data_IF_509148580413
#
_entry.id   IF_509148580413
#
_cell.length_a   1.000
_cell.length_b   1.000
_cell.length_c   1.000
_cell.angle_alpha   90.00
_cell.angle_beta   90.00
_cell.angle_gamma   90.00
#
_symmetry.space_group_name_H-M   'P 1'
#
loop_
_entity.id
_entity.type
_entity.pdbx_description
1 polymer ?
#
# COMPACT_ATOMS: atom_id res chain seq x y z
N UNK A 1 38.44 -30.99 -44.86
CA UNK A 1 38.80 -29.33 -46.16
C UNK A 1 37.19 -29.33 -46.04
N UNK A 2 37.14 -27.43 -45.92
CA UNK A 2 37.68 -26.67 -45.60
C UNK A 2 37.13 -25.94 -44.98
N UNK A 3 37.33 -25.01 -43.32
CA UNK A 3 37.97 -23.40 -43.78
C UNK A 3 37.27 -22.83 -44.09
N UNK A 4 36.52 -22.15 -42.15
CA UNK A 4 35.43 -21.40 -42.15
C UNK A 4 36.27 -20.33 -41.91
N UNK A 5 36.46 -19.03 -42.61
CA UNK A 5 37.34 -17.78 -42.35
C UNK A 5 36.35 -16.37 -41.31
N UNK A 6 37.34 -16.91 -40.12
CA UNK A 6 36.72 -15.91 -39.10
C UNK A 6 36.89 -14.33 -39.56
N UNK A 7 36.02 -13.16 -39.14
CA UNK A 7 35.87 -11.94 -39.85
C UNK A 7 35.94 -11.21 -38.71
N UNK A 8 37.03 -11.07 -37.49
CA UNK A 8 37.00 -10.27 -36.73
C UNK A 8 36.96 -8.89 -37.30
N UNK A 9 35.68 -8.07 -36.96
CA UNK A 9 35.71 -6.75 -36.81
C UNK A 9 35.67 -6.01 -35.35
N UNK A 10 36.35 -5.10 -35.55
CA UNK A 10 36.88 -4.31 -34.47
C UNK A 10 35.70 -3.62 -34.06
N UNK A 11 35.03 -2.83 -32.75
CA UNK A 11 34.05 -2.35 -31.92
C UNK A 11 34.64 -0.94 -31.97
N UNK A 12 34.54 -0.09 -32.65
CA UNK A 12 35.00 0.95 -32.20
C UNK A 12 34.12 1.61 -31.04
N UNK A 13 35.37 1.84 -30.08
CA UNK A 13 35.09 2.49 -28.71
C UNK A 13 35.16 4.01 -28.95
N UNK A 14 33.19 4.26 -29.26
CA UNK A 14 32.86 5.26 -29.13
C UNK A 14 31.45 5.69 -28.95
N UNK A 15 31.57 5.79 -27.13
CA UNK A 15 29.84 5.93 -26.13
C UNK A 15 30.05 5.63 -25.04
N UNK A 16 31.03 6.38 -24.13
CA UNK A 16 30.98 5.76 -22.59
C UNK A 16 30.82 7.14 -22.29
N UNK A 17 30.87 8.35 -23.14
CA UNK A 17 30.32 9.98 -22.38
C UNK A 17 29.05 9.80 -22.27
N UNK A 18 27.76 9.65 -22.17
CA UNK A 18 26.49 9.98 -22.00
C UNK A 18 25.90 9.16 -21.24
N UNK A 19 26.25 9.12 -20.31
CA UNK A 19 25.52 8.46 -18.45
C UNK A 19 25.78 9.13 -17.63
N UNK A 20 26.58 10.08 -17.38
CA UNK A 20 27.00 11.26 -16.06
C UNK A 20 26.25 12.31 -16.35
N UNK A 21 25.36 12.80 -17.12
CA UNK A 21 24.76 13.83 -17.21
C UNK A 21 22.99 14.22 -16.57
N UNK A 22 22.77 12.25 -15.83
CA UNK A 22 21.21 12.47 -15.93
C UNK A 22 20.77 12.03 -13.94
N UNK A 23 21.91 12.01 -13.29
CA UNK A 23 21.84 12.15 -11.83
C UNK A 23 22.31 13.47 -10.96
N UNK A 24 22.71 14.73 -11.30
CA UNK A 24 22.39 15.90 -10.33
C UNK A 24 21.82 16.85 -11.00
N UNK A 25 20.39 16.30 -10.19
CA UNK A 25 20.91 17.94 -8.80
C UNK A 25 19.98 17.81 -7.63
N UNK A 26 20.18 16.36 -7.47
CA UNK A 26 20.12 15.91 -6.13
C UNK A 26 21.66 16.23 -4.39
N UNK A 27 22.31 16.28 -5.36
CA UNK A 27 23.59 16.48 -4.28
C UNK A 27 23.39 17.80 -3.75
N UNK A 28 23.01 18.86 -4.47
CA UNK A 28 23.56 19.94 -3.63
C UNK A 28 22.59 21.10 -2.77
N UNK A 29 21.66 20.06 -2.48
CA UNK A 29 20.58 20.16 -1.61
C UNK A 29 21.13 19.87 0.22
N UNK A 30 21.71 19.44 0.12
CA UNK A 30 22.22 19.13 1.63
C UNK A 30 23.05 20.14 2.55
N UNK A 31 24.56 20.58 1.93
CA UNK A 31 25.59 21.25 2.37
C UNK A 31 25.09 22.84 1.80
N UNK A 32 24.28 23.53 1.90
CA UNK A 32 24.25 25.00 1.68
C UNK A 32 24.02 25.77 3.45
N UNK A 33 24.75 26.73 3.36
CA UNK A 33 24.92 27.82 3.94
C UNK A 33 23.39 28.78 4.05
N UNK A 34 22.58 28.63 4.96
CA UNK A 34 21.44 29.59 5.12
C UNK A 34 21.04 31.02 5.25
N UNK A 35 20.18 31.22 4.72
CA UNK A 35 20.34 33.08 5.24
C UNK A 35 19.16 33.10 5.78
N UNK A 36 19.02 34.22 6.38
CA UNK A 36 17.79 34.63 6.71
C UNK A 36 16.88 35.28 5.69
N UNK A 37 15.62 35.48 5.80
CA UNK A 37 14.56 35.60 5.01
C UNK A 37 14.44 37.14 4.85
N UNK A 38 14.29 37.73 3.19
CA UNK A 38 14.17 39.03 3.04
C UNK A 38 12.78 39.58 3.77
N UNK A 39 12.82 41.21 4.70
CA UNK A 39 11.29 41.36 4.74
C UNK A 39 10.28 41.19 3.76
N UNK A 40 10.41 41.60 2.08
CA UNK A 40 9.43 41.00 1.05
C UNK A 40 9.25 39.63 1.11
N UNK A 41 10.36 38.71 1.14
CA UNK A 41 9.61 37.42 0.73
C UNK A 41 8.84 36.91 2.43
N UNK A 42 8.99 37.60 3.73
CA UNK A 42 8.38 37.17 4.79
C UNK A 42 6.59 37.56 5.12
N UNK A 43 6.66 39.01 4.01
CA UNK A 43 5.55 39.44 3.61
C UNK A 43 4.76 39.05 3.21
N UNK A 44 5.51 38.54 1.87
CA UNK A 44 4.52 37.99 0.94
C UNK A 44 4.14 36.29 1.00
N UNK A 45 5.10 35.52 2.03
CA UNK A 45 5.45 34.03 2.60
C UNK A 45 3.78 34.35 3.13
N UNK A 46 3.97 35.63 4.44
CA UNK A 46 2.90 35.54 5.09
C UNK A 46 1.61 35.63 4.62
N UNK A 47 1.81 36.47 3.59
CA UNK A 47 0.00 36.96 2.71
C UNK A 47 -0.49 35.74 2.34
N UNK A 48 0.50 35.28 1.64
CA UNK A 48 -0.01 33.62 0.69
C UNK A 48 -0.51 32.46 1.57
N UNK A 49 0.40 32.50 2.60
CA UNK A 49 0.01 31.15 3.72
C UNK A 49 -1.56 31.86 4.33
N UNK A 50 -1.75 32.90 4.85
CA UNK A 50 -2.95 33.27 5.64
C UNK A 50 -3.93 33.11 4.05
N UNK A 51 -3.56 33.40 2.77
CA UNK A 51 -4.88 33.06 1.91
C UNK A 51 -5.23 31.59 1.68
N UNK A 52 -4.30 30.49 1.61
CA UNK A 52 -4.11 29.37 1.44
C UNK A 52 -4.76 28.65 2.88
N UNK A 53 -4.43 29.83 3.88
CA UNK A 53 -5.56 28.91 5.65
C UNK A 53 -6.68 29.21 5.34
N UNK A 54 -7.23 30.36 4.70
CA UNK A 54 -8.36 30.65 4.18
C UNK A 54 -9.52 29.98 3.75
N UNK A 55 -8.77 29.55 2.63
CA UNK A 55 -8.82 28.49 1.66
C UNK A 55 -9.42 27.07 1.88
N UNK A 56 -8.81 26.71 2.87
CA UNK A 56 -8.98 25.23 3.36
C UNK A 56 -10.61 25.37 3.94
N UNK A 57 -11.33 24.12 3.23
CA UNK A 57 -12.54 24.08 4.31
C UNK A 57 -12.68 24.24 5.29
N UNK A 58 -13.90 24.51 5.92
CA UNK A 58 -14.21 24.72 7.22
C UNK A 58 -14.43 22.71 7.67
N UNK A 59 -14.31 22.72 8.94
CA UNK A 59 -14.44 21.32 10.07
C UNK A 59 -15.86 20.95 9.58
N UNK A 60 -16.19 20.10 9.25
CA UNK A 60 -17.86 19.83 8.78
C UNK A 60 -18.24 19.33 10.06
N UNK A 61 -19.46 18.96 10.25
CA UNK A 61 -20.49 18.71 11.71
C UNK A 61 -19.88 17.49 11.75
N UNK A 62 -19.37 16.80 13.01
CA UNK A 62 -19.40 15.39 13.54
C UNK A 62 -17.83 14.78 12.93
N UNK A 63 -17.17 15.82 12.62
CA UNK A 63 -15.58 15.44 11.91
C UNK A 63 -14.93 16.46 13.13
N UNK A 64 -13.47 15.80 13.13
CA UNK A 64 -12.99 16.47 14.18
C UNK A 64 -11.14 17.02 13.44
N UNK A 65 -10.61 17.97 13.99
CA UNK A 65 -9.75 17.91 13.35
C UNK A 65 -8.54 17.59 13.72
N UNK A 66 -7.30 16.70 13.24
CA UNK A 66 -6.80 15.84 14.11
C UNK A 66 -4.95 16.31 13.53
N UNK A 67 -4.19 17.60 14.36
CA UNK A 67 -3.02 17.80 14.36
C UNK A 67 -2.59 17.34 16.18
N UNK A 68 -1.51 16.63 16.04
CA UNK A 68 -1.69 16.28 17.91
C UNK A 68 -0.37 17.61 18.13
N UNK A 69 -0.46 18.29 17.64
CA UNK A 69 -0.35 19.82 18.33
C UNK A 69 -0.81 20.99 17.59
N UNK A 70 -1.34 21.93 17.89
CA UNK A 70 -2.20 22.68 17.42
C UNK A 70 -1.26 23.54 16.46
N UNK A 71 -1.32 23.63 14.98
CA UNK A 71 -0.29 24.12 14.40
C UNK A 71 -1.42 25.56 14.61
N UNK A 72 -0.46 26.16 15.07
CA UNK A 72 -1.30 27.52 15.69
C UNK A 72 -1.24 28.69 13.96
N UNK A 73 -2.52 28.46 13.00
CA UNK A 73 -2.47 28.75 11.98
C UNK A 73 -2.67 30.49 11.71
N UNK A 74 -2.97 30.92 13.19
CA UNK A 74 -3.02 32.20 13.99
C UNK A 74 -1.08 32.95 14.29
N UNK A 75 -0.48 31.91 14.39
CA UNK A 75 0.84 31.78 14.28
C UNK A 75 2.11 31.02 13.40
N UNK A 76 1.81 31.32 11.64
CA UNK A 76 2.49 30.56 11.22
C UNK A 76 3.97 30.23 11.29
N UNK A 77 4.30 28.73 11.29
CA UNK A 77 5.90 28.45 11.24
C UNK A 77 6.84 30.06 10.18
N UNK A 78 7.47 30.15 10.51
CA UNK A 78 8.87 30.82 9.73
C UNK A 78 9.10 30.48 8.65
N UNK A 79 9.22 30.90 7.64
CA UNK A 79 9.19 30.24 6.59
C UNK A 79 10.25 28.33 6.11
N UNK A 80 9.45 27.85 6.05
CA UNK A 80 9.55 26.07 6.46
C UNK A 80 10.56 25.30 5.45
N UNK A 81 11.01 26.51 4.45
CA UNK A 81 12.03 26.18 3.10
C UNK A 81 13.16 26.70 3.50
N UNK A 82 14.31 25.64 3.83
CA UNK A 82 15.49 26.31 3.81
C UNK A 82 16.26 27.21 2.87
N UNK A 83 16.03 28.89 2.95
CA UNK A 83 16.61 29.55 2.08
C UNK A 83 18.36 29.42 2.11
N UNK A 84 19.04 28.74 0.97
CA UNK A 84 20.11 28.56 0.99
C UNK A 84 20.63 29.86 0.19
N UNK A 85 22.18 30.52 0.78
CA UNK A 85 22.69 31.81 0.31
C UNK A 85 22.73 31.80 -1.07
N UNK A 86 22.51 31.10 -1.96
CA UNK A 86 22.80 31.05 -3.65
C UNK A 86 21.47 31.03 -4.16
N UNK A 87 19.81 30.69 -2.95
CA UNK A 87 18.73 30.63 -3.70
C UNK A 87 18.26 32.42 -3.90
N UNK A 88 17.84 32.41 -5.36
CA UNK A 88 17.62 33.94 -5.42
C UNK A 88 15.90 33.58 -4.81
N UNK A 89 15.35 35.38 -5.12
CA UNK A 89 14.44 36.11 -4.14
C UNK A 89 13.15 35.38 -4.77
N UNK A 90 12.28 34.85 -3.79
CA UNK A 90 11.36 33.90 -4.09
C UNK A 90 11.62 32.24 -4.36
N UNK A 91 13.01 31.61 -4.30
CA UNK A 91 13.00 30.32 -3.77
C UNK A 91 12.56 29.45 -3.20
N UNK A 92 11.35 29.66 -3.04
CA UNK A 92 10.44 28.77 -1.86
C UNK A 92 8.52 28.72 -2.72
N UNK A 93 8.22 27.76 -2.06
CA UNK A 93 6.68 27.34 -2.17
C UNK A 93 6.34 27.40 -0.60
N UNK A 94 4.59 27.84 -1.27
CA UNK A 94 3.95 28.09 0.34
C UNK A 94 2.71 27.20 -0.03
N UNK A 95 2.77 26.66 0.86
CA UNK A 95 1.73 25.10 1.32
C UNK A 95 1.00 25.32 2.82
N UNK A 96 -0.45 25.32 2.30
CA UNK A 96 -0.98 24.73 4.11
C UNK A 96 -1.91 23.66 3.69
N UNK A 97 -2.35 22.57 5.22
CA UNK A 97 -3.27 21.36 4.68
C UNK A 97 -3.83 21.75 6.09
N UNK A 98 -5.16 21.13 6.26
CA UNK A 98 -5.58 20.32 7.19
C UNK A 98 -6.25 19.00 6.91
N UNK A 99 -5.85 18.19 8.44
CA UNK A 99 -6.39 16.89 8.36
C UNK A 99 -8.02 16.79 8.99
N UNK A 100 -9.08 16.35 8.81
CA UNK A 100 -10.41 15.39 9.09
C UNK A 100 -10.57 14.65 9.72
N UNK A 101 -11.20 14.12 10.61
CA UNK A 101 -11.13 12.65 11.41
C UNK A 101 -12.42 12.33 11.83
N UNK A 102 -13.05 11.62 10.85
CA UNK A 102 -14.39 11.35 10.93
C UNK A 102 -14.19 10.33 11.84
N UNK A 103 -14.33 9.93 13.64
CA UNK A 103 -14.68 8.95 14.43
C UNK A 103 -15.95 8.44 13.99
N UNK A 104 -15.79 6.64 14.34
CA UNK A 104 -17.27 6.56 13.80
C UNK A 104 -17.88 6.61 15.39
N UNK A 105 -19.22 6.76 15.20
CA UNK A 105 -20.10 6.69 16.30
C UNK A 105 -19.97 5.49 17.23
N UNK A 106 -20.52 5.21 18.19
CA UNK A 106 -20.60 3.98 18.77
C UNK A 106 -21.76 2.96 18.11
N UNK A 107 -23.02 3.89 17.53
CA UNK A 107 -23.83 3.18 17.08
C UNK A 107 -23.46 2.27 15.22
N UNK A 108 -22.28 3.00 14.75
CA UNK A 108 -21.68 2.93 13.97
C UNK A 108 -20.41 1.68 13.85
N UNK A 109 -19.89 1.82 14.98
CA UNK A 109 -18.85 0.65 15.42
C UNK A 109 -19.31 -0.71 15.65
N UNK A 110 -20.58 -0.81 16.19
CA UNK A 110 -21.16 -1.71 16.77
C UNK A 110 -21.92 -2.13 15.25
N UNK A 111 -22.33 -1.65 14.29
CA UNK A 111 -22.86 -1.95 12.94
C UNK A 111 -22.20 -2.66 12.14
N UNK A 112 -20.38 -2.39 11.86
CA UNK A 112 -19.28 -2.42 11.03
C UNK A 112 -18.62 -3.91 11.91
N UNK A 113 -18.97 -3.54 13.01
CA UNK A 113 -18.38 -5.11 13.88
C UNK A 113 -19.60 -6.11 14.22
N UNK A 114 -20.37 -5.89 14.09
CA UNK A 114 -21.65 -7.15 13.63
C UNK A 114 -21.52 -7.93 12.22
N UNK A 115 -21.22 -6.86 11.37
CA UNK A 115 -21.41 -7.44 9.50
C UNK A 115 -19.84 -8.16 9.96
N UNK A 116 -18.27 -7.68 9.87
CA UNK A 116 -17.12 -8.40 10.30
C UNK A 116 -16.98 -9.91 11.37
N UNK A 117 -18.05 -9.56 12.35
CA UNK A 117 -18.49 -10.91 12.89
C UNK A 117 -19.39 -12.00 12.35
N UNK A 118 -20.30 -11.27 11.34
CA UNK A 118 -21.10 -12.31 10.30
C UNK A 118 -19.84 -13.08 9.31
N UNK A 119 -19.54 -12.08 8.89
CA UNK A 119 -18.22 -12.56 7.90
C UNK A 119 -17.42 -13.69 8.24
N UNK A 120 -16.94 -13.61 9.55
CA UNK A 120 -16.17 -14.07 9.81
C UNK A 120 -16.27 -15.49 10.31
N UNK A 121 -17.86 -15.60 10.88
CA UNK A 121 -19.03 -16.66 11.10
C UNK A 121 -19.28 -17.70 9.88
N UNK A 122 -19.63 -16.83 8.77
CA UNK A 122 -19.46 -17.48 7.42
C UNK A 122 -18.08 -18.17 6.94
N UNK A 123 -17.06 -17.31 7.05
CA UNK A 123 -15.58 -18.13 6.88
C UNK A 123 -15.44 -19.11 7.60
N UNK A 124 -15.38 -19.35 8.86
CA UNK A 124 -15.53 -20.74 9.63
C UNK A 124 -16.06 -21.47 9.08
N UNK A 125 -17.14 -21.31 9.03
CA UNK A 125 -18.91 -22.40 8.44
C UNK A 125 -18.29 -22.88 7.54
N UNK A 126 -17.66 -22.10 5.92
CA UNK A 126 -17.19 -23.05 4.87
C UNK A 126 -15.96 -23.58 4.94
N UNK A 127 -15.14 -23.49 5.92
CA UNK A 127 -13.68 -24.22 6.44
C UNK A 127 -13.96 -25.30 6.92
N UNK A 128 -14.90 -25.75 7.54
CA UNK A 128 -15.18 -27.22 8.37
C UNK A 128 -15.49 -27.87 7.42
N UNK A 129 -14.51 -28.83 7.49
CA UNK A 129 -15.20 -30.12 6.52
C UNK A 129 -16.59 -30.45 7.15
N UNK A 130 -17.21 -31.00 6.08
CA UNK A 130 -18.61 -31.94 6.68
C UNK A 130 -18.40 -32.99 6.92
N UNK A 131 -19.44 -33.15 7.66
CA UNK A 131 -19.64 -34.88 8.82
C UNK A 131 -19.57 -35.62 7.59
N UNK A 132 -20.48 -36.03 6.28
CA UNK A 132 -20.20 -36.81 5.31
C UNK A 132 -18.54 -37.01 4.96
N UNK A 133 -17.80 -35.93 5.00
CA UNK A 133 -16.14 -36.03 4.63
C UNK A 133 -15.33 -36.60 5.77
N UNK A 134 -15.95 -35.92 6.93
CA UNK A 134 -15.38 -37.09 8.23
C UNK A 134 -15.23 -38.55 8.24
N UNK A 135 -16.16 -38.75 8.03
CA UNK A 135 -16.96 -39.99 8.47
C UNK A 135 -16.29 -40.79 6.86
N UNK A 136 -16.29 -40.46 5.27
CA UNK A 136 -14.90 -40.99 4.60
C UNK A 136 -13.85 -40.92 4.85
N UNK A 137 -12.77 -40.11 5.66
CA UNK A 137 -12.36 -39.69 6.23
C UNK A 137 -11.68 -41.37 7.01
N UNK A 138 -12.91 -41.10 8.23
CA UNK A 138 -12.93 -42.31 8.84
C UNK A 138 -12.83 -43.69 8.56
N UNK A 139 -13.61 -43.81 7.61
CA UNK A 139 -13.70 -45.80 6.87
C UNK A 139 -12.18 -45.78 5.94
N UNK A 140 -11.73 -44.81 5.34
CA UNK A 140 -9.73 -44.66 4.85
C UNK A 140 -9.46 -45.04 5.84
N UNK A 141 -9.36 -44.39 6.89
CA UNK A 141 -8.29 -44.46 8.00
C UNK A 141 -8.64 -46.12 8.60
N UNK A 142 -9.50 -46.60 8.93
CA UNK A 142 -10.39 -47.56 9.26
C UNK A 142 -9.22 -48.71 8.18
N UNK A 143 -9.97 -48.89 7.09
CA UNK A 143 -9.40 -49.23 6.21
C UNK A 143 -7.41 -49.73 5.91
N UNK A 144 -7.01 -48.63 6.31
CA UNK A 144 -5.47 -48.18 6.40
C UNK A 144 -4.97 -49.26 7.49
N UNK A 145 -5.64 -48.72 8.66
CA UNK A 145 -5.30 -49.72 9.68
C UNK A 145 -4.97 -51.13 9.80
N UNK A 146 -6.62 -51.56 8.98
CA UNK A 146 -6.43 -52.65 8.52
C UNK A 146 -5.68 -53.79 8.07
N UNK A 147 -5.10 -52.53 6.51
CA UNK A 147 -4.25 -53.10 5.71
C UNK A 147 -2.46 -53.28 6.55
N UNK A 148 -2.34 -52.44 7.44
CA UNK A 148 -1.02 -52.37 8.18
C UNK A 148 -0.77 -53.47 8.98
N UNK A 149 -2.27 -53.86 9.63
CA UNK A 149 -2.52 -55.10 10.26
C UNK A 149 -1.67 -56.34 9.34
N UNK A 150 -2.75 -56.49 8.62
CA UNK A 150 -2.11 -57.50 7.48
C UNK A 150 -0.56 -57.34 6.66
N UNK A 151 -0.23 -56.12 6.98
CA UNK A 151 1.23 -56.09 6.11
C UNK A 151 1.80 -56.28 7.52
N UNK A 152 1.67 -56.63 8.73
CA UNK A 152 2.50 -57.01 9.73
C UNK A 152 2.38 -58.45 9.87
N UNK A 153 1.14 -58.97 9.77
CA UNK A 153 0.72 -60.50 9.55
C UNK A 153 2.04 -61.31 8.65
N UNK A 154 1.86 -60.51 7.38
CA UNK A 154 2.48 -61.06 6.47
C UNK A 154 4.08 -61.23 6.59
N UNK A 155 4.68 -60.31 6.87
CA UNK A 155 5.73 -60.33 7.51
C UNK A 155 6.24 -61.27 8.13
N UNK A 156 5.45 -61.37 9.51
CA UNK A 156 5.62 -62.28 10.51
C UNK A 156 5.75 -63.70 9.64
N UNK A 157 4.71 -64.11 8.54
CA UNK A 157 4.98 -65.11 7.23
C UNK A 157 5.70 -65.40 6.73
N UNK A 158 6.49 -64.61 6.83
CA UNK A 158 8.00 -64.60 5.54
C UNK A 158 7.62 -64.16 4.19
N UNK A 159 6.20 -63.77 4.13
CA UNK A 159 5.67 -63.10 2.92
C UNK A 159 5.66 -61.85 2.47
N UNK A 160 7.38 -62.21 1.93
CA UNK A 160 7.60 -60.34 1.01
C UNK A 160 6.30 -59.36 -0.17
N UNK A 161 6.29 -60.35 -0.78
CA UNK A 161 5.68 -59.59 -1.80
C UNK A 161 3.91 -59.04 -1.06
N UNK A 162 3.25 -60.42 -0.16
CA UNK A 162 2.07 -60.01 0.43
C UNK A 162 2.58 -58.77 1.13
N UNK A 163 3.47 -58.50 2.13
CA UNK A 163 4.12 -57.39 2.92
C UNK A 163 3.81 -56.03 2.25
N UNK A 164 4.98 -55.93 1.21
CA UNK A 164 4.72 -54.84 0.20
C UNK A 164 3.50 -54.29 -0.34
N UNK A 165 3.01 -55.00 -0.76
CA UNK A 165 1.15 -54.80 -1.64
C UNK A 165 0.36 -54.43 -0.66
N UNK A 166 0.55 -54.70 0.61
CA UNK A 166 -0.17 -54.32 1.91
C UNK A 166 0.18 -52.86 2.03
N UNK A 167 1.64 -52.89 2.49
CA UNK A 167 1.96 -51.56 2.87
C UNK A 167 1.92 -50.23 1.70
N UNK A 168 2.18 -50.53 0.22
CA UNK A 168 1.14 -49.71 -0.71
C UNK A 168 -0.37 -49.10 -0.52
N UNK A 169 -0.87 -50.22 -0.41
CA UNK A 169 -1.81 -50.43 0.43
C UNK A 169 -2.42 -49.05 1.45
N UNK A 170 -1.57 -49.62 2.43
CA UNK A 170 -1.67 -48.59 3.50
C UNK A 170 -1.53 -47.16 3.15
N UNK A 171 -0.51 -46.87 2.53
CA UNK A 171 -0.07 -45.78 2.21
C UNK A 171 -1.01 -44.93 1.55
N UNK A 172 -1.21 -45.37 0.03
CA UNK A 172 -2.39 -45.16 -0.59
C UNK A 172 -3.63 -45.02 -0.15
N UNK A 173 -4.23 -45.15 1.01
CA UNK A 173 -5.42 -44.90 1.44
C UNK A 173 -5.24 -44.09 2.65
N UNK A 174 -4.25 -44.16 3.28
CA UNK A 174 -3.58 -42.62 4.30
C UNK A 174 -3.53 -41.26 3.43
N UNK A 175 -2.93 -41.34 2.04
CA UNK A 175 -2.95 -40.34 0.86
C UNK A 175 -4.10 -39.96 0.65
N UNK A 176 -5.10 -40.60 0.47
CA UNK A 176 -6.94 -40.35 0.65
C UNK A 176 -7.39 -39.72 1.60
N UNK A 177 -7.44 -40.15 2.48
CA UNK A 177 -7.65 -39.88 3.65
C UNK A 177 -6.76 -38.21 4.18
N UNK A 178 -5.82 -37.93 3.90
CA UNK A 178 -5.39 -36.57 4.00
C UNK A 178 -5.48 -35.94 2.85
N UNK A 179 -5.82 -36.30 1.69
CA UNK A 179 -6.19 -35.29 0.72
C UNK A 179 -8.01 -34.79 0.83
N UNK A 180 -8.27 -35.44 1.58
CA UNK A 180 -10.22 -34.79 1.89
C UNK A 180 -9.66 -33.57 2.41
N UNK A 181 -9.27 -33.35 3.39
CA UNK A 181 -9.13 -31.95 3.98
C UNK A 181 -8.53 -30.51 3.03
N UNK A 182 -7.85 -30.98 2.17
CA UNK A 182 -6.95 -30.39 1.46
C UNK A 182 -7.99 -30.31 0.23
N UNK A 183 -8.55 -31.51 -0.47
CA UNK A 183 -10.02 -31.29 -1.60
C UNK A 183 -10.89 -29.75 -1.32
N UNK A 184 -10.99 -30.31 0.43
CA UNK A 184 -12.30 -29.54 0.57
C UNK A 184 -11.74 -28.17 0.68
N UNK A 185 -10.68 -27.34 1.32
CA UNK A 185 -10.17 -26.38 1.48
C UNK A 185 -10.23 -25.54 0.33
N UNK A 186 -9.48 -26.65 -0.55
CA UNK A 186 -9.35 -25.77 -1.83
C UNK A 186 -10.68 -25.82 -2.93
N UNK A 187 -11.54 -26.50 -2.59
CA UNK A 187 -13.31 -26.75 -3.01
C UNK A 187 -13.60 -24.95 -2.70
N UNK A 188 -13.15 -24.42 -1.40
CA UNK A 188 -14.11 -23.64 -0.86
C UNK A 188 -13.16 -22.52 -0.70
N UNK A 189 -11.92 -22.29 -1.67
CA UNK A 189 -11.02 -21.41 -1.43
C UNK A 189 -11.54 -19.62 -2.28
N UNK A 190 -11.91 -20.32 -3.64
CA UNK A 190 -12.96 -18.82 -3.76
C UNK A 190 -13.65 -18.32 -3.06
N UNK A 191 -14.70 -18.83 -2.36
CA UNK A 191 -15.69 -18.29 -1.65
C UNK A 191 -14.89 -17.60 -0.38
N UNK A 192 -13.80 -18.19 -0.04
CA UNK A 192 -13.37 -17.96 1.59
C UNK A 192 -12.55 -16.57 1.07
N UNK A 193 -11.94 -16.66 0.18
CA UNK A 193 -11.01 -15.91 -0.30
C UNK A 193 -11.92 -14.05 -0.76
N UNK A 194 -13.44 -14.45 -1.60
CA UNK A 194 -14.11 -13.29 -1.60
C UNK A 194 -15.02 -12.17 -0.11
N UNK A 195 -14.82 -13.62 0.90
CA UNK A 195 -15.34 -13.45 2.22
C UNK A 195 -14.26 -12.28 3.35
N UNK A 196 -12.83 -12.66 2.39
CA UNK A 196 -11.83 -12.07 3.17
C UNK A 196 -12.16 -10.80 2.54
N UNK A 197 -11.98 -10.57 1.25
CA UNK A 197 -12.13 -9.60 0.57
C UNK A 197 -13.34 -8.50 1.32
N UNK A 198 -14.79 -9.15 1.16
CA UNK A 198 -15.22 -8.46 1.50
C UNK A 198 -15.09 -7.74 3.19
N UNK A 199 -14.63 -8.48 4.10
CA UNK A 199 -13.92 -8.45 5.44
C UNK A 199 -12.81 -7.62 5.54
N UNK A 200 -12.15 -7.53 4.36
CA UNK A 200 -10.92 -6.14 4.62
C UNK A 200 -11.36 -5.03 3.89
N UNK A 201 -12.40 -5.09 3.11
CA UNK A 201 -13.56 -3.97 2.69
C UNK A 201 -13.86 -3.20 3.51
N UNK A 202 -14.41 -3.71 5.22
CA UNK A 202 -15.18 -3.00 6.40
C UNK A 202 -14.07 -1.89 6.93
N UNK A 203 -14.33 -0.97 6.94
CA UNK A 203 -14.18 0.22 7.68
C UNK A 203 -13.94 0.15 9.06
N UNK A 204 -13.22 -0.60 9.66
CA UNK A 204 -13.07 -0.03 11.49
C UNK A 204 -12.94 0.67 12.34
N UNK A 205 -11.99 1.68 11.21
CA UNK A 205 -11.06 2.67 11.52
C UNK A 205 -11.98 4.11 11.65
N UNK A 206 -11.15 4.94 12.17
CA UNK A 206 -11.89 6.53 11.80
C UNK A 206 -11.33 6.86 10.29
N UNK A 207 -12.44 7.87 9.76
CA UNK A 207 -12.13 7.91 8.83
C UNK A 207 -11.26 9.36 8.68
N UNK A 208 -10.63 9.19 7.39
CA UNK A 208 -9.18 10.37 7.72
C UNK A 208 -9.15 11.03 6.27
N UNK A 209 -8.89 11.97 6.10
CA UNK A 209 -9.10 13.03 4.98
C UNK A 209 -7.82 14.25 5.27
N UNK A 210 -7.29 14.47 4.16
CA UNK A 210 -6.23 15.41 4.30
C UNK A 210 -6.50 16.16 2.89
N UNK A 211 -6.36 17.42 3.21
CA UNK A 211 -6.60 18.45 2.30
C UNK A 211 -5.25 19.41 2.40
N UNK A 212 -4.63 19.57 1.26
CA UNK A 212 -3.52 19.95 0.99
C UNK A 212 -3.75 21.36 0.08
N UNK A 213 -3.37 22.34 0.38
CA UNK A 213 -3.00 23.30 -0.94
C UNK A 213 -1.98 23.96 -1.07
N UNK A 214 -1.37 24.14 -2.10
CA UNK A 214 0.14 25.18 -2.52
C UNK A 214 0.10 25.92 -3.06
N UNK A 215 0.87 26.59 -3.42
CA UNK A 215 1.02 28.15 -3.98
C UNK A 215 2.80 28.25 -4.57
N UNK A 216 3.13 28.21 -5.93
CA UNK A 216 4.17 28.56 -6.64
C UNK A 216 5.18 27.08 -6.17
N UNK A 217 4.24 25.71 -6.73
CA UNK A 217 4.74 24.62 -6.65
C UNK A 217 5.88 24.48 -7.87
N UNK A 218 7.05 23.96 -7.73
CA UNK A 218 7.92 23.90 -8.77
C UNK A 218 7.33 22.14 -9.92
N UNK A 219 6.33 21.91 -9.76
CA UNK A 219 5.42 20.60 -10.28
C UNK A 219 4.09 20.89 -9.76
N UNK A 220 3.68 20.80 -10.91
CA UNK A 220 2.04 20.25 -10.91
C UNK A 220 1.48 19.02 -10.59
N UNK A 221 0.78 18.79 -9.93
CA UNK A 221 0.15 17.39 -9.82
C UNK A 221 -0.29 16.70 -11.28
N UNK A 222 -0.08 15.40 -11.54
CA UNK A 222 -0.46 15.22 -13.30
C UNK A 222 -2.03 15.66 -12.98
N UNK A 223 -2.59 15.66 -14.34
CA UNK A 223 -4.38 16.14 -14.47
C UNK A 223 -5.04 14.28 -14.66
N UNK A 224 -5.95 14.34 -13.82
CA UNK A 224 -6.49 12.82 -13.59
C UNK A 224 -5.97 11.63 -13.00
N UNK A 225 -4.64 12.52 -12.49
CA UNK A 225 -4.29 11.04 -11.12
C UNK A 225 -5.05 11.38 -9.82
N UNK A 226 -5.44 10.20 -9.55
CA UNK A 226 -6.04 9.88 -8.02
C UNK A 226 -5.22 9.94 -7.23
N UNK A 227 -4.75 10.93 -5.89
CA UNK A 227 -6.28 11.07 -5.25
C UNK A 227 -7.03 12.40 -5.75
N UNK A 228 -8.15 12.98 -5.51
CA UNK A 228 -8.46 14.24 -6.22
C UNK A 228 -7.71 14.96 -5.56
N UNK A 229 -7.18 15.85 -7.39
CA UNK A 229 -5.82 16.91 -7.35
C UNK A 229 -6.42 17.63 -8.20
N UNK A 230 -6.47 19.08 -8.49
CA UNK A 230 -6.59 20.47 -9.29
C UNK A 230 -5.35 21.21 -9.40
N UNK A 231 -5.37 21.69 -10.28
CA UNK A 231 -3.88 23.12 -10.53
C UNK A 231 -4.89 24.37 -11.63
N UNK A 232 -4.26 25.34 -10.46
CA UNK A 232 -4.38 26.62 -11.42
C UNK A 232 -3.01 27.01 -12.02
N UNK A 233 -3.36 27.59 -12.91
CA UNK A 233 -1.96 28.24 -13.35
C UNK A 233 -0.76 27.56 -14.27
N UNK A 234 0.44 27.62 -14.28
CA UNK A 234 1.02 26.92 -14.79
C UNK A 234 2.22 26.95 -13.65
N UNK A 235 3.18 25.41 -13.88
CA UNK A 235 4.19 25.06 -12.96
C UNK A 235 5.42 26.17 -12.75
N UNK A 236 5.73 26.71 -11.51
CA UNK A 236 6.65 27.24 -11.67
C UNK A 236 7.92 26.90 -11.00
N UNK A 237 9.44 26.23 -12.25
CA UNK A 237 10.03 26.19 -11.88
C UNK A 237 11.61 27.20 -10.76
N UNK A 238 10.84 28.54 -10.72
CA UNK A 238 11.59 29.50 -10.35
C UNK A 238 10.19 29.57 -8.67
N UNK A 239 9.46 28.97 -8.64
CA UNK A 239 8.56 28.69 -7.72
C UNK A 239 8.18 30.54 -7.01
N UNK A 240 8.17 31.08 -6.25
CA UNK A 240 8.11 32.46 -5.75
C UNK A 240 8.67 33.67 -6.61
N UNK A 241 9.62 33.77 -7.79
CA UNK A 241 10.38 33.76 -7.61
C UNK A 241 9.81 35.84 -8.54
N UNK A 242 9.88 36.74 -7.88
CA UNK A 242 9.63 37.94 -8.10
C UNK A 242 8.74 38.38 -7.04
N UNK A 243 8.08 37.85 -6.12
CA UNK A 243 6.87 37.46 -5.07
C UNK A 243 5.54 37.56 -5.76
N UNK A 244 5.50 36.89 -6.81
CA UNK A 244 4.17 36.67 -7.62
C UNK A 244 3.86 35.18 -7.21
N UNK A 245 2.23 35.14 -7.53
CA UNK A 245 1.38 33.65 -7.57
C UNK A 245 1.48 33.68 -9.26
N UNK A 246 2.12 32.21 -9.21
CA UNK A 246 2.34 31.68 -10.28
C UNK A 246 1.62 31.12 -10.35
N UNK A 247 1.51 29.48 -9.55
CA UNK A 247 0.24 28.54 -9.70
C UNK A 247 -0.11 28.38 -8.26
N UNK A 248 -1.47 27.52 -8.07
CA UNK A 248 -1.69 26.94 -7.09
C UNK A 248 -2.32 25.51 -7.33
N UNK A 249 -2.50 24.79 -6.62
CA UNK A 249 -2.96 23.66 -6.64
C UNK A 249 -3.42 22.94 -5.44
N UNK A 250 -4.27 22.02 -5.30
CA UNK A 250 -4.82 21.55 -4.38
C UNK A 250 -4.90 19.99 -4.26
N UNK A 251 -4.75 19.22 -3.24
CA UNK A 251 -4.93 17.91 -3.33
C UNK A 251 -5.64 17.46 -2.28
N UNK A 252 -6.37 16.55 -2.47
CA UNK A 252 -7.62 15.90 -1.33
C UNK A 252 -6.88 14.70 -1.04
N UNK A 253 -6.61 13.65 -0.17
CA UNK A 253 -6.14 12.59 0.29
C UNK A 253 -6.91 11.67 0.99
N UNK A 254 -7.15 10.95 1.30
CA UNK A 254 -7.74 10.13 2.32
C UNK A 254 -9.25 8.90 1.72
N UNK A 255 -9.72 8.15 3.20
CA UNK A 255 -10.36 7.15 2.79
C UNK A 255 -11.73 7.36 2.34
N UNK A 256 -12.20 7.04 1.29
CA UNK A 256 -13.42 7.61 0.72
C UNK A 256 -14.73 7.25 1.75
N UNK A 257 -15.81 7.63 2.34
CA UNK A 257 -16.43 7.83 3.06
C UNK A 257 -17.97 8.58 2.85
#
# INVERSE_FOLDING_TARGET
MTSYPSTIRRVPAYLVFAAAAWLAPAAAVADCTTRAAKPAETAFHSRALSALVAALPPVPAGVQELEARPHDYRKPPAMREVLCDFSKEGAFSVTARRVYVRRHSEAERRHVQTQYDALTAQYHALRKTPAPMVERQNVLRQKSNDAWKAARDAEKAADKPGAQARDAEYRALRDEADAIDAQHQASVKPQTDELDKRRGALDLESQKVEVRLGMNLQRLPAAGSEPTRGAFGAASPGQSAGLKVHNVAFAVEGTEG
#
